data_IF_957711432426
#
_entry.id   IF_957711432426
#
_cell.length_a   1.000
_cell.length_b   1.000
_cell.length_c   1.000
_cell.angle_alpha   90.00
_cell.angle_beta   90.00
_cell.angle_gamma   90.00
#
_symmetry.space_group_name_H-M   'P 1'
#
loop_
_entity.id
_entity.type
_entity.pdbx_description
1 polymer ?
#
# COMPACT_ATOMS: atom_id res chain seq x y z
N UNK A 1 11.15 12.11 32.46
CA UNK A 1 12.03 12.18 31.26
C UNK A 1 11.73 11.71 30.50
N UNK A 2 11.61 11.89 29.21
CA UNK A 2 11.11 11.02 28.34
C UNK A 2 12.59 10.20 27.75
N UNK A 3 12.02 9.42 27.40
CA UNK A 3 12.62 7.96 26.78
C UNK A 3 12.80 8.03 25.79
N UNK A 4 13.64 9.15 24.81
CA UNK A 4 13.96 8.82 23.24
C UNK A 4 14.48 7.23 22.80
N UNK A 5 13.98 6.95 22.72
CA UNK A 5 14.29 5.41 22.01
C UNK A 5 14.79 5.42 20.49
N UNK A 6 16.34 5.16 20.67
CA UNK A 6 16.89 5.72 19.50
C UNK A 6 16.79 4.96 18.40
N UNK A 7 16.20 5.27 17.57
CA UNK A 7 15.58 4.49 16.19
C UNK A 7 16.72 4.95 15.27
N UNK A 8 17.44 3.61 14.65
CA UNK A 8 18.15 3.21 13.69
C UNK A 8 18.14 4.26 12.64
N UNK A 9 19.22 4.85 11.61
CA UNK A 9 18.99 5.54 10.41
C UNK A 9 18.41 4.29 9.30
N UNK A 10 17.85 4.47 9.03
CA UNK A 10 17.12 3.56 7.65
C UNK A 10 16.06 2.60 8.15
N UNK A 11 15.65 2.77 9.38
CA UNK A 11 14.14 1.93 9.29
C UNK A 11 13.21 2.42 9.32
N UNK A 12 12.25 2.10 8.18
CA UNK A 12 10.70 2.30 8.16
C UNK A 12 10.41 2.17 9.52
N UNK A 13 9.94 2.99 10.23
CA UNK A 13 8.70 3.06 11.35
C UNK A 13 7.44 3.81 11.26
N UNK A 14 6.42 2.78 11.58
CA UNK A 14 5.41 2.94 11.47
C UNK A 14 4.46 4.28 12.07
N UNK A 15 4.63 5.76 11.26
CA UNK A 15 4.20 6.55 12.01
C UNK A 15 2.87 7.20 12.31
N UNK A 16 1.77 6.52 12.15
CA UNK A 16 0.46 6.80 12.10
C UNK A 16 -0.56 5.29 11.57
N UNK A 17 -1.46 5.31 12.12
CA UNK A 17 -2.62 4.65 11.89
C UNK A 17 -3.45 5.40 11.03
N UNK A 18 -4.05 5.02 9.89
CA UNK A 18 -5.04 5.77 8.52
C UNK A 18 -5.95 5.15 9.00
N UNK A 19 -7.33 5.32 9.97
CA UNK A 19 -8.79 4.57 9.46
C UNK A 19 -9.35 5.01 8.50
N UNK A 20 -9.80 4.40 7.45
CA UNK A 20 -10.71 4.87 6.15
C UNK A 20 -11.46 3.57 5.27
N UNK A 21 -11.98 3.98 4.45
CA UNK A 21 -12.54 3.47 3.83
C UNK A 21 -11.65 3.79 2.18
N UNK A 22 -10.95 3.44 1.21
CA UNK A 22 -9.91 3.79 -0.16
C UNK A 22 -11.12 3.43 -1.03
N UNK A 23 -12.01 4.45 -1.95
CA UNK A 23 -13.12 3.33 -3.21
C UNK A 23 -11.90 4.34 -4.17
N UNK A 24 -11.45 3.34 -5.18
CA UNK A 24 -11.02 3.49 -6.18
C UNK A 24 -11.50 2.91 -7.56
N UNK A 25 -11.58 4.31 -7.94
CA UNK A 25 -12.27 3.80 -9.53
C UNK A 25 -10.86 3.55 -10.42
N UNK A 26 -11.34 2.01 -10.79
CA UNK A 26 -10.01 1.83 -11.73
C UNK A 26 -10.99 1.86 -13.05
N UNK A 27 -10.18 2.78 -14.38
CA UNK A 27 -10.99 2.45 -15.64
C UNK A 27 -10.98 1.17 -16.11
N UNK A 28 -11.88 0.77 -17.03
CA UNK A 28 -12.22 -0.67 -17.89
C UNK A 28 -11.04 -0.91 -18.18
N UNK A 29 -10.53 -0.41 -18.94
CA UNK A 29 -9.46 -0.68 -19.74
C UNK A 29 -8.17 -1.07 -19.32
N UNK A 30 -7.88 -0.31 -17.82
CA UNK A 30 -6.86 -0.31 -16.93
C UNK A 30 -6.77 -1.94 -16.51
N UNK A 31 -8.33 -2.00 -15.76
CA UNK A 31 -8.79 -3.14 -14.82
C UNK A 31 -8.47 -4.47 -16.16
N UNK A 32 -8.89 -4.49 -17.47
CA UNK A 32 -8.83 -5.65 -18.19
C UNK A 32 -7.09 -5.77 -18.34
N UNK A 33 -6.57 -4.51 -18.50
CA UNK A 33 -4.99 -4.84 -19.00
C UNK A 33 -3.92 -5.09 -17.56
N UNK A 34 -4.32 -5.15 -16.47
CA UNK A 34 -3.86 -5.65 -15.68
C UNK A 34 -4.59 -6.81 -14.74
N UNK A 35 -5.78 -7.58 -15.26
CA UNK A 35 -6.85 -8.09 -14.69
C UNK A 35 -6.93 -8.12 -13.56
N UNK A 36 -7.30 -7.06 -13.18
CA UNK A 36 -7.76 -6.44 -12.29
C UNK A 36 -9.53 -6.54 -12.18
N UNK A 37 -9.82 -7.59 -10.80
CA UNK A 37 -11.01 -8.20 -10.58
C UNK A 37 -11.41 -7.66 -9.33
N UNK A 38 -12.50 -7.74 -8.96
CA UNK A 38 -13.33 -7.17 -7.36
C UNK A 38 -12.95 -7.84 -6.55
N UNK A 39 -11.98 -8.96 -6.67
CA UNK A 39 -11.41 -9.68 -5.51
C UNK A 39 -9.72 -9.46 -5.64
N UNK A 40 -9.42 -8.29 -6.69
CA UNK A 40 -7.44 -8.44 -6.24
C UNK A 40 -7.26 -7.98 -5.32
N UNK A 41 -6.35 -8.05 -4.52
CA UNK A 41 -5.33 -7.64 -3.25
C UNK A 41 -4.55 -7.02 -3.52
N UNK A 42 -4.38 -5.73 -3.39
CA UNK A 42 -3.17 -4.63 -3.65
C UNK A 42 -2.51 -4.55 -2.15
N UNK A 43 -1.58 -4.25 -2.86
CA UNK A 43 -0.41 -3.28 -1.75
C UNK A 43 -0.86 -1.79 -1.74
N UNK A 44 -0.92 -1.18 -0.56
CA UNK A 44 -0.61 0.46 -0.25
C UNK A 44 0.55 0.77 0.14
N UNK A 45 1.07 1.56 -0.68
CA UNK A 45 2.91 2.56 -0.39
C UNK A 45 2.52 3.73 -0.52
N UNK A 46 3.38 4.55 0.36
CA UNK A 46 3.62 5.57 0.17
C UNK A 46 5.71 5.64 -0.25
N UNK A 47 5.60 6.32 -1.39
CA UNK A 47 6.98 5.88 -2.07
C UNK A 47 6.84 7.15 -2.36
N UNK A 48 7.93 8.41 -2.07
CA UNK A 48 8.24 9.80 -3.22
C UNK A 48 7.08 10.63 -2.99
N UNK A 49 6.24 10.87 -1.98
CA UNK A 49 5.03 12.03 -2.48
C UNK A 49 4.00 10.92 -2.80
N UNK A 50 4.21 10.18 -3.37
CA UNK A 50 2.62 9.47 -4.06
C UNK A 50 2.40 7.88 -3.74
N UNK A 51 1.14 7.74 -3.76
CA UNK A 51 0.84 6.51 -3.07
C UNK A 51 0.61 5.64 -4.26
N UNK A 52 1.48 4.36 -3.90
CA UNK A 52 1.48 3.42 -5.01
C UNK A 52 0.97 2.50 -4.74
N UNK A 53 0.10 1.41 -5.60
CA UNK A 53 -1.07 0.58 -5.77
C UNK A 53 0.00 -0.65 -6.49
N UNK A 54 0.45 -1.85 -5.75
CA UNK A 54 1.20 -2.93 -5.95
C UNK A 54 -0.03 -4.05 -6.11
N UNK A 55 -0.43 -4.83 -7.68
CA UNK A 55 -1.38 -5.81 -6.94
C UNK A 55 -0.36 -7.01 -6.34
N UNK A 56 -1.01 -7.79 -5.63
CA UNK A 56 -0.30 -8.54 -4.72
C UNK A 56 -0.50 -9.70 -5.50
N UNK A 57 0.18 -10.73 -6.26
CA UNK A 57 0.07 -11.75 -6.64
C UNK A 57 0.22 -12.72 -5.59
N UNK A 58 -0.68 -13.35 -5.66
CA UNK A 58 -0.91 -14.69 -4.95
C UNK A 58 0.19 -16.05 -5.47
N UNK A 59 1.19 -16.14 -5.23
CA UNK A 59 2.11 -17.12 -4.85
C UNK A 59 1.02 -18.48 -4.46
N UNK A 60 0.89 -19.43 -6.13
CA UNK A 60 0.47 -20.39 -6.02
C UNK A 60 1.24 -21.25 -4.99
N UNK A 61 0.62 -22.06 -3.61
CA UNK A 61 0.85 -22.95 -2.89
C UNK A 61 0.89 -23.88 -3.78
#
# INVERSE_FOLDING_TARGET
MQQTNQIPLGTIQAYANLSGYIYLHIPNYVAKQFNVTPRTNFTITYRDGKIVLEQKKEEKQ
#
